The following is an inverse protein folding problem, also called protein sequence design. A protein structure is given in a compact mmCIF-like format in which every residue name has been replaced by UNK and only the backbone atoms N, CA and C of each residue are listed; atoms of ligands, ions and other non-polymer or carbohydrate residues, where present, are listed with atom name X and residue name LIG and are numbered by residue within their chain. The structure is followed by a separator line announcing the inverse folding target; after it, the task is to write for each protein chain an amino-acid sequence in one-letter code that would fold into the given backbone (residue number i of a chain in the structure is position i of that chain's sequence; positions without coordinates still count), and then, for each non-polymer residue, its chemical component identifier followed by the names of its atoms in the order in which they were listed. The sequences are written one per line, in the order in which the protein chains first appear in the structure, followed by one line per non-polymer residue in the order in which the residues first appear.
data_IF_086889151600
#
_entry.id   IF_086889151600
#
_cell.length_a   1.000
_cell.length_b   1.000
_cell.length_c   1.000
_cell.angle_alpha   90.00
_cell.angle_beta   90.00
_cell.angle_gamma   90.00
#
_symmetry.space_group_name_H-M   'P 1'
#
loop_
_entity.id
_entity.type
_entity.pdbx_description
1 polymer ?
#
# COMPACT_ATOMS: atom_id res chain seq x y z
N UNK A 1 -2.07 27.22 -5.58
CA UNK A 1 -2.47 25.59 -5.58
C UNK A 1 -2.12 25.13 -7.04
N UNK A 2 -0.84 25.74 -7.66
CA UNK A 2 -0.69 25.75 -8.87
C UNK A 2 0.76 24.31 -8.73
N UNK A 3 1.42 24.09 -7.90
CA UNK A 3 2.70 23.71 -7.58
C UNK A 3 2.01 22.06 -7.85
N UNK A 4 0.49 21.91 -7.72
CA UNK A 4 0.48 20.19 -8.51
C UNK A 4 -0.14 20.30 -9.49
N UNK A 5 0.84 21.62 -10.83
CA UNK A 5 1.08 20.96 -12.14
C UNK A 5 1.44 20.02 -12.63
N UNK A 6 0.35 19.00 -12.48
CA UNK A 6 0.72 17.59 -13.32
C UNK A 6 2.31 16.92 -12.74
N UNK A 7 2.61 15.93 -11.78
CA UNK A 7 3.97 15.43 -11.49
C UNK A 7 3.71 14.48 -12.87
N UNK A 8 4.88 14.24 -13.56
CA UNK A 8 5.10 13.43 -14.64
C UNK A 8 5.75 12.57 -14.00
N UNK A 9 5.33 10.99 -14.27
CA UNK A 9 5.90 9.41 -13.40
C UNK A 9 7.13 9.60 -12.93
N UNK A 10 7.81 10.67 -14.30
CA UNK A 10 9.33 10.47 -14.11
C UNK A 10 10.02 11.46 -12.63
N UNK A 11 8.88 12.52 -12.84
CA UNK A 11 8.90 13.41 -11.29
C UNK A 11 9.29 13.02 -9.98
N UNK A 12 8.13 11.61 -10.00
CA UNK A 12 7.81 11.23 -8.90
C UNK A 12 8.72 10.37 -8.45
N UNK A 13 9.08 9.45 -9.26
CA UNK A 13 10.73 8.52 -9.59
C UNK A 13 11.72 9.51 -9.37
N UNK A 14 11.90 10.62 -8.98
CA UNK A 14 13.14 11.42 -9.01
C UNK A 14 12.89 12.24 -7.63
N UNK A 15 11.99 12.09 -7.13
CA UNK A 15 11.81 12.87 -5.78
C UNK A 15 12.87 11.68 -4.78
N UNK A 16 13.15 12.43 -3.44
CA UNK A 16 13.61 11.61 -2.61
C UNK A 16 12.74 11.59 -1.29
N UNK A 17 13.23 10.35 -0.38
CA UNK A 17 12.08 9.76 0.39
C UNK A 17 12.14 10.57 1.50
N UNK A 18 12.96 11.64 1.82
CA UNK A 18 12.86 13.00 2.30
C UNK A 18 11.69 13.71 2.00
N UNK A 19 11.97 13.50 0.91
CA UNK A 19 10.31 14.75 -0.12
C UNK A 19 9.41 14.13 0.00
N UNK A 20 9.15 12.96 0.03
CA UNK A 20 8.15 11.85 0.20
C UNK A 20 7.22 12.04 1.16
N UNK A 21 8.38 11.86 2.50
CA UNK A 21 7.76 12.56 3.53
C UNK A 21 6.89 13.73 3.52
N UNK A 22 7.84 14.69 3.10
CA UNK A 22 7.06 16.05 3.23
C UNK A 22 5.57 16.31 2.65
N UNK A 23 5.24 15.07 1.87
CA UNK A 23 3.90 15.09 1.26
C UNK A 23 3.09 14.85 2.17
N UNK A 24 1.83 15.65 2.26
CA UNK A 24 0.86 15.97 3.12
C UNK A 24 -0.24 15.40 2.85
N UNK A 25 -0.79 14.26 3.52
CA UNK A 25 -1.44 13.41 3.24
C UNK A 25 -2.86 14.01 2.05
N UNK A 26 -3.42 15.09 2.41
CA UNK A 26 -4.10 15.68 1.79
C UNK A 26 -3.42 15.81 -0.13
N UNK A 27 -2.71 15.95 -0.24
CA UNK A 27 -1.71 15.79 -1.25
C UNK A 27 -1.93 14.79 -1.95
N UNK A 28 -1.42 13.87 -0.70
CA UNK A 28 -0.86 12.28 -1.41
C UNK A 28 -2.47 11.69 -1.98
N UNK A 29 -3.33 11.93 -1.30
CA UNK A 29 -4.92 11.79 -1.50
C UNK A 29 -5.33 12.54 -3.39
N UNK A 30 -4.53 12.72 -3.73
CA UNK A 30 -4.41 13.16 -5.13
C UNK A 30 -3.82 12.74 -6.19
N UNK A 31 -3.19 12.56 -5.70
CA UNK A 31 -1.82 11.34 -6.51
C UNK A 31 -2.69 10.47 -7.26
N UNK A 32 -2.42 10.55 -8.89
CA UNK A 32 -2.82 9.51 -10.04
C UNK A 32 -2.46 7.73 -9.33
N UNK A 33 -3.01 7.30 -10.39
CA UNK A 33 -2.94 5.60 -9.88
C UNK A 33 -1.59 5.81 -10.89
N UNK A 34 -0.99 6.55 -12.01
CA UNK A 34 -0.12 6.45 -12.22
C UNK A 34 1.28 6.66 -11.85
N UNK A 35 0.97 7.66 -10.80
CA UNK A 35 2.03 8.39 -10.53
C UNK A 35 2.36 7.55 -8.83
N UNK A 36 1.22 7.03 -8.25
CA UNK A 36 1.79 5.99 -7.50
C UNK A 36 2.39 4.69 -7.69
N UNK A 37 2.09 3.92 -8.94
CA UNK A 37 2.32 3.32 -9.84
C UNK A 37 4.11 3.69 -9.95
N UNK A 38 4.42 5.09 -10.02
CA UNK A 38 5.94 5.41 -10.31
C UNK A 38 6.77 5.07 -9.34
N UNK A 39 6.16 5.37 -7.89
CA UNK A 39 6.97 5.35 -6.87
C UNK A 39 7.80 4.15 -7.01
N UNK A 40 9.22 4.17 -6.69
CA UNK A 40 10.53 2.77 -6.48
C UNK A 40 9.86 2.40 -5.23
N UNK A 41 10.18 1.37 -5.06
CA UNK A 41 10.13 0.62 -3.40
C UNK A 41 10.40 1.23 -2.18
N UNK A 42 11.67 2.14 -1.72
CA UNK A 42 12.04 3.13 -1.16
C UNK A 42 11.15 4.12 -1.08
N UNK A 43 10.36 4.78 -2.02
CA UNK A 43 9.45 5.88 -1.75
C UNK A 43 8.19 5.63 -1.13
N UNK A 44 7.79 4.23 -1.64
CA UNK A 44 6.29 3.66 -1.11
C UNK A 44 6.59 2.95 0.33
N UNK A 45 8.17 2.79 1.13
CA UNK A 45 7.83 2.70 2.29
C UNK A 45 8.22 3.99 2.99
N UNK A 46 8.70 4.89 2.08
CA UNK A 46 8.96 6.22 2.93
C UNK A 46 7.26 7.02 3.00
N UNK A 47 6.29 6.15 2.40
CA UNK A 47 5.03 6.86 3.03
C UNK A 47 4.53 7.03 4.33
N UNK A 48 5.45 5.77 4.61
CA UNK A 48 4.92 5.01 6.19
C UNK A 48 3.78 4.92 6.90
N UNK A 49 3.18 4.76 7.75
CA UNK A 49 1.46 4.39 8.11
C UNK A 49 0.90 5.61 7.82
N UNK A 50 0.97 6.50 8.19
CA UNK A 50 0.39 7.73 7.82
C UNK A 50 -0.41 8.30 6.23
N UNK A 51 0.64 8.04 6.24
CA UNK A 51 0.89 8.06 4.15
C UNK A 51 0.22 7.02 3.26
N UNK A 52 0.31 5.89 3.59
CA UNK A 52 -0.67 4.84 3.22
C UNK A 52 -2.16 4.57 3.79
N UNK A 53 -2.42 5.09 4.49
CA UNK A 53 -3.90 5.42 5.40
C UNK A 53 -4.53 6.33 4.67
N UNK A 54 -4.08 7.32 3.93
CA UNK A 54 -4.13 8.09 3.29
C UNK A 54 -4.81 8.12 1.71
N UNK A 55 -4.28 6.98 1.05
CA UNK A 55 -4.08 6.82 0.36
C UNK A 55 -5.75 5.50 -0.05
N UNK A 56 -6.16 5.72 -1.36
CA UNK A 56 -8.01 5.66 -1.85
C UNK A 56 -7.40 3.64 -2.42
N UNK A 57 -8.47 3.19 -2.42
CA UNK A 57 -8.47 1.76 -3.01
C UNK A 57 -7.90 1.60 -4.58
N UNK A 58 -7.73 2.57 -5.54
CA UNK A 58 -7.49 2.88 -6.62
C UNK A 58 -5.55 2.98 -6.32
N UNK A 59 -5.45 3.89 -5.53
CA UNK A 59 -3.82 4.61 -5.47
C UNK A 59 -3.05 2.75 -4.76
N UNK A 60 -3.52 2.63 -3.34
CA UNK A 60 -3.55 1.06 -3.19
C UNK A 60 -3.30 -0.24 -4.22
N UNK A 61 -4.35 -0.40 -4.94
CA UNK A 61 -4.00 -1.36 -6.03
C UNK A 61 -2.89 -1.33 -7.52
N UNK A 62 -2.56 0.37 -7.60
CA UNK A 62 -1.75 0.66 -8.52
C UNK A 62 0.04 0.35 -7.60
N UNK A 63 0.00 0.17 -5.97
CA UNK A 63 1.26 -0.76 -5.75
C UNK A 63 1.62 -1.42 -6.28
N UNK A 64 3.15 -1.79 -6.76
CA UNK A 64 3.38 -3.35 -7.30
C UNK A 64 3.60 -3.82 -6.03
N UNK A 65 3.41 -5.55 -6.53
CA UNK A 65 3.61 -6.31 -5.87
C UNK A 65 5.19 -6.74 -4.97
N UNK A 66 6.01 -5.62 -5.65
CA UNK A 66 7.35 -5.86 -4.74
C UNK A 66 7.28 -4.46 -3.90
N UNK A 67 6.60 -3.45 -4.10
CA UNK A 67 6.42 -2.05 -3.00
C UNK A 67 5.70 -2.97 -1.75
N UNK A 68 4.47 -3.65 -2.56
CA UNK A 68 3.43 -4.76 -0.96
C UNK A 68 4.28 -5.35 -0.28
N UNK A 69 5.36 -6.32 -0.90
CA UNK A 69 6.27 -6.40 0.11
C UNK A 69 6.90 -6.47 0.81
N UNK A 70 7.50 -4.85 0.74
CA UNK A 70 8.57 -4.64 0.91
C UNK A 70 8.05 -3.56 1.96
N UNK A 71 6.47 -3.00 2.23
CA UNK A 71 6.18 -2.90 3.18
C UNK A 71 6.35 -2.99 5.10
N UNK A 72 6.07 -1.89 5.56
CA UNK A 72 6.36 -3.00 7.07
C UNK A 72 5.18 -3.55 7.77
N UNK A 73 4.89 -4.01 8.43
CA UNK A 73 4.01 -4.35 9.51
C UNK A 73 3.30 -3.63 10.06
N UNK A 74 3.59 -2.28 10.24
CA UNK A 74 2.77 -1.11 10.72
C UNK A 74 1.92 -0.74 9.47
N UNK A 75 2.83 -0.55 8.38
CA UNK A 75 1.87 0.18 7.07
C UNK A 75 1.01 -0.73 6.23
N UNK A 76 1.25 -1.80 6.61
CA UNK A 76 0.05 -2.77 6.45
C UNK A 76 -0.98 -2.74 6.89
N UNK A 77 -1.08 -2.98 8.45
CA UNK A 77 -1.94 -2.88 9.73
C UNK A 77 -2.45 -1.01 9.54
N UNK A 78 -2.13 -0.49 8.72
CA UNK A 78 -2.78 1.22 8.60
C UNK A 78 -3.56 1.15 7.18
N UNK A 79 -3.44 0.33 6.36
CA UNK A 79 -4.79 -0.16 5.70
C UNK A 79 -6.15 -0.13 6.05
N UNK A 80 -6.59 0.68 5.68
CA UNK A 80 -8.46 0.40 6.16
C UNK A 80 -8.84 -0.71 5.68
N UNK A 81 -9.84 -1.56 6.42
CA UNK A 81 -10.73 -2.90 6.16
C UNK A 81 -11.23 -2.32 4.77
N UNK A 82 -11.88 -1.23 4.73
CA UNK A 82 -12.67 -0.96 3.67
C UNK A 82 -11.77 -1.53 2.66
N UNK A 83 -10.71 -1.11 2.52
CA UNK A 83 -9.44 -1.11 1.65
C UNK A 83 -8.62 -2.85 1.01
N UNK A 84 -8.48 -3.26 2.08
CA UNK A 84 -8.20 -4.62 2.43
C UNK A 84 -8.63 -5.30 1.62
N UNK A 85 -9.94 -5.03 1.87
CA UNK A 85 -11.08 -5.99 0.99
C UNK A 85 -10.85 -5.89 -0.37
N UNK A 86 -10.40 -4.55 -0.99
CA UNK A 86 -10.00 -3.95 -2.54
C UNK A 86 -8.69 -4.84 -2.63
N UNK A 87 -7.87 -5.04 -2.34
CA UNK A 87 -6.82 -5.67 -2.75
C UNK A 87 -6.81 -6.80 -3.79
N UNK A 88 -5.49 -6.34 -5.04
CA UNK A 88 -5.82 -7.74 -5.75
C UNK A 88 -4.95 -8.68 -4.99
N UNK A 89 -5.41 -9.59 -5.79
CA UNK A 89 -5.31 -11.12 -5.32
C UNK A 89 -3.51 -11.37 -5.10
N UNK A 90 -2.98 -10.89 -6.45
CA UNK A 90 -1.34 -10.52 -6.86
C UNK A 90 -0.67 -10.15 -5.57
N UNK A 91 -1.15 -8.84 -4.77
CA UNK A 91 -0.72 -7.97 -3.45
C UNK A 91 -0.73 -8.94 -2.67
N UNK A 92 -1.82 -9.56 -2.50
CA UNK A 92 -2.18 -10.41 -1.43
C UNK A 92 -0.95 -11.63 -1.11
N UNK A 93 -1.04 -11.88 -2.18
CA UNK A 93 -0.17 -13.28 -2.21
C UNK A 93 1.71 -12.89 -2.10
N UNK A 94 1.62 -11.64 -2.69
CA UNK A 94 2.79 -11.02 -2.48
C UNK A 94 3.27 -10.51 -1.11
N UNK A 95 2.01 -10.31 -0.20
CA UNK A 95 2.44 -9.94 1.32
C UNK A 95 3.43 -11.11 2.40
N UNK A 96 4.33 -10.30 3.08
CA UNK A 96 5.11 -11.53 3.67
C UNK A 96 4.03 -12.39 5.12
N UNK A 97 4.92 -13.41 5.35
CA UNK A 97 4.02 -13.86 6.43
C UNK A 97 3.79 -13.57 7.98
N UNK A 98 5.07 -11.77 8.02
CA UNK A 98 4.84 -11.27 8.84
C UNK A 98 3.79 -10.42 8.67
N UNK A 99 3.64 -10.08 7.96
CA UNK A 99 2.72 -9.07 7.20
C UNK A 99 1.18 -9.22 7.95
N UNK A 100 0.70 -10.23 7.07
CA UNK A 100 -0.28 -10.83 7.38
C UNK A 100 -0.36 -11.44 8.85
N UNK A 101 0.37 -11.90 9.86
CA UNK A 101 0.44 -12.15 11.31
C UNK A 101 0.51 -11.15 11.98
N UNK A 102 0.99 -9.68 11.70
CA UNK A 102 1.09 -8.34 11.82
C UNK A 102 -1.23 -7.60 11.66
N UNK A 103 -1.77 -8.19 11.03
CA UNK A 103 -3.38 -8.17 10.86
C UNK A 103 -4.28 -8.21 12.08
N UNK A 104 -4.99 -7.25 12.37
CA UNK A 104 -5.53 -7.63 13.58
C UNK A 104 -7.04 -8.38 13.09
N UNK A 105 -7.69 -8.54 13.95
CA UNK A 105 -9.18 -9.27 13.73
C UNK A 105 -10.06 -8.58 12.58
N UNK A 106 -9.88 -7.19 12.96
CA UNK A 106 -10.94 -6.53 11.93
C UNK A 106 -10.18 -6.86 10.25
N UNK A 107 -8.91 -6.75 10.31
CA UNK A 107 -8.49 -6.58 8.50
C UNK A 107 -8.59 -8.44 8.26
N UNK A 108 -8.49 -8.92 8.83
CA UNK A 108 -8.98 -10.68 8.94
C UNK A 108 -10.34 -10.63 8.70
N UNK A 109 -11.58 -9.91 9.09
CA UNK A 109 -12.99 -10.38 8.65
C UNK A 109 -12.93 -9.77 7.90
N UNK A 110 -12.62 -8.69 6.89
CA UNK A 110 -12.41 -8.03 5.80
C UNK A 110 -11.56 -8.59 4.71
N UNK A 111 -11.01 -9.48 4.97
CA UNK A 111 -10.20 -10.18 3.58
C UNK A 111 -11.83 -10.87 2.67
N UNK A 112 -12.08 -10.35 1.59
CA UNK A 112 -13.10 -11.32 0.59
C UNK A 112 -12.53 -12.86 0.33
N UNK A 113 -13.65 -13.45 0.18
CA UNK A 113 -13.30 -15.15 -0.70
C UNK A 113 -12.05 -15.18 -1.17
N UNK A 114 -12.09 -14.10 -2.18
CA UNK A 114 -11.14 -14.36 -3.40
C UNK A 114 -9.65 -14.13 -2.90
N UNK A 115 -9.40 -13.36 -1.83
CA UNK A 115 -7.77 -12.75 -1.38
C UNK A 115 -7.39 -13.98 -0.25
N UNK A 116 -8.76 -14.57 0.17
CA UNK A 116 -8.24 -15.82 0.88
C UNK A 116 -7.78 -17.21 0.35
N UNK A 117 -8.67 -17.20 -0.57
CA UNK A 117 -8.24 -18.18 -1.53
C UNK A 117 -6.61 -18.19 -2.52
N UNK A 118 -6.51 -17.37 -2.54
CA UNK A 118 -5.10 -17.05 -2.87
C UNK A 118 -3.57 -17.13 -2.08
N UNK A 119 -4.06 -17.26 -0.35
CA UNK A 119 -3.40 -17.16 0.56
C UNK A 119 -2.86 -18.88 0.14
N UNK A 120 -1.05 -18.46 0.50
CA UNK A 120 0.17 -19.92 0.77
C UNK A 120 -0.37 -20.38 1.96
N UNK A 121 0.33 -21.55 2.33
CA UNK A 121 -0.09 -22.03 3.42
C UNK A 121 0.29 -21.29 4.46
N UNK A 122 1.07 -20.85 4.26
CA UNK A 122 2.44 -20.34 5.49
C UNK A 122 1.52 -19.17 6.13
N UNK A 123 0.89 -18.20 5.20
CA UNK A 123 0.11 -17.12 5.07
C UNK A 123 -1.17 -16.79 5.95
N UNK A 124 -1.50 -18.22 5.30
CA UNK A 124 -2.80 -19.18 6.21
C UNK A 124 -2.82 -19.46 7.59
N UNK A 125 -1.24 -19.97 7.42
CA UNK A 125 -1.18 -20.39 9.17
C UNK A 125 -0.93 -19.08 10.35
N UNK A 126 -0.18 -17.81 9.51
CA UNK A 126 -0.16 -16.71 9.85
C UNK A 126 -1.42 -15.89 10.70
N UNK A 127 -2.77 -15.90 10.39
CA UNK A 127 -4.23 -16.12 10.28
C UNK A 127 -4.64 -16.38 11.94
N UNK A 128 -3.84 -17.19 12.45
CA UNK A 128 -4.50 -18.05 13.65
C UNK A 128 -3.42 -18.68 14.87
#
# INVERSE_FOLDING_TARGET
SDQLRALTTTDVAALTTAEIQAISTANLATLTTAEIAALTTAQAQALGATGIAALDSGQLRSLSTQDVAALTTAEVAAISTDNISLLTTAQVKAMTTAQIAGLDTAHVQALSTAEVAVLSTGQAQALG
#
